data_IF_457723002209
#
_entry.id   IF_457723002209
#
_cell.length_a   1.000
_cell.length_b   1.000
_cell.length_c   1.000
_cell.angle_alpha   90.00
_cell.angle_beta   90.00
_cell.angle_gamma   90.00
#
_symmetry.space_group_name_H-M   'P 1'
#
loop_
_entity.id
_entity.type
_entity.pdbx_description
1 polymer ?
#
# COMPACT_ATOMS: atom_id res chain seq x y z
N UNK A 1 17.53 0.68 -9.35
CA UNK A 1 15.86 1.60 -9.50
C UNK A 1 15.46 1.91 -8.10
N UNK A 2 15.06 2.78 -8.29
CA UNK A 2 13.86 3.98 -7.78
C UNK A 2 12.74 2.97 -7.22
N UNK A 3 12.37 3.92 -5.91
CA UNK A 3 11.03 3.04 -5.68
C UNK A 3 10.14 3.80 -5.00
N UNK A 4 8.49 3.56 -5.17
CA UNK A 4 7.65 3.96 -4.96
C UNK A 4 6.49 3.04 -3.78
N UNK A 5 6.43 3.91 -3.23
CA UNK A 5 5.22 3.56 -2.04
C UNK A 5 4.24 3.40 -2.09
N UNK A 6 2.78 3.09 -2.05
CA UNK A 6 1.49 3.35 -2.19
C UNK A 6 0.92 2.98 -0.93
N UNK A 7 0.47 3.88 -0.51
CA UNK A 7 0.20 4.04 1.40
C UNK A 7 -1.52 4.24 1.62
N UNK A 8 -2.37 3.10 2.30
CA UNK A 8 -3.44 3.76 2.71
C UNK A 8 -3.57 3.52 4.11
N UNK A 9 -2.49 3.48 5.04
CA UNK A 9 -3.01 3.00 6.70
C UNK A 9 -1.74 3.55 6.69
N UNK A 10 -1.69 3.56 8.60
CA UNK A 10 -0.57 3.99 9.30
C UNK A 10 0.00 2.54 9.30
N UNK A 11 0.17 1.24 9.33
CA UNK A 11 0.83 0.05 8.90
C UNK A 11 1.52 0.05 7.50
N UNK A 12 1.13 0.68 6.38
CA UNK A 12 1.63 0.70 5.00
C UNK A 12 2.65 1.65 5.34
N UNK A 13 2.06 2.77 5.80
CA UNK A 13 3.38 4.05 6.09
C UNK A 13 4.70 3.66 6.75
N UNK A 14 4.41 2.28 8.29
CA UNK A 14 5.40 1.77 8.80
C UNK A 14 5.97 1.38 7.92
N UNK A 15 5.75 0.05 7.20
CA UNK A 15 6.53 -0.91 6.70
C UNK A 15 7.30 -0.30 5.30
N UNK A 16 7.22 0.95 5.02
CA UNK A 16 6.73 1.95 4.05
C UNK A 16 8.77 2.22 4.30
N UNK A 17 8.75 3.29 5.76
CA UNK A 17 9.53 3.64 6.70
C UNK A 17 10.69 2.20 6.71
N UNK A 18 10.45 1.29 7.11
CA UNK A 18 10.98 0.06 7.35
C UNK A 18 12.44 -0.26 6.01
N UNK A 19 11.19 -0.17 4.76
CA UNK A 19 12.01 -0.56 4.05
C UNK A 19 13.39 0.44 2.97
N UNK A 20 12.57 1.51 3.28
CA UNK A 20 13.12 2.69 2.97
C UNK A 20 14.31 2.78 3.93
N UNK A 21 14.55 2.61 5.32
CA UNK A 21 16.01 2.27 5.59
C UNK A 21 16.76 0.87 5.40
N UNK A 22 15.93 0.09 5.62
CA UNK A 22 16.80 -1.04 5.24
C UNK A 22 17.21 -1.13 3.88
N UNK A 23 16.70 -0.90 2.89
CA UNK A 23 17.40 -1.04 1.26
C UNK A 23 18.38 0.36 1.29
N UNK A 24 17.77 1.44 2.37
CA UNK A 24 18.78 2.52 2.02
C UNK A 24 20.33 2.36 0.66
N UNK A 25 20.08 3.48 -0.50
CA UNK A 25 20.91 3.73 -1.54
C UNK A 25 21.29 4.60 -1.69
N UNK A 26 22.00 5.72 -1.69
CA UNK A 26 22.28 6.95 -1.92
C UNK A 26 21.86 7.30 -3.70
N UNK A 27 22.05 6.54 -4.51
CA UNK A 27 22.06 6.52 -5.87
C UNK A 27 20.15 6.06 -6.03
N UNK A 28 19.89 5.79 -4.95
CA UNK A 28 17.98 5.58 -5.50
C UNK A 28 17.13 6.76 -4.79
N UNK A 29 15.89 6.98 -5.45
CA UNK A 29 15.20 7.70 -4.95
C UNK A 29 14.00 7.33 -4.64
N UNK A 30 13.16 7.63 -3.58
CA UNK A 30 12.14 7.22 -3.18
C UNK A 30 10.71 8.23 -3.31
N UNK A 31 9.58 7.41 -3.77
CA UNK A 31 8.37 8.54 -3.65
C UNK A 31 7.15 7.82 -2.36
N UNK A 32 6.57 8.49 -1.70
CA UNK A 32 5.48 7.88 -0.60
C UNK A 32 4.33 8.67 -1.36
N UNK A 33 3.19 7.80 -1.87
CA UNK A 33 2.22 8.09 -2.01
C UNK A 33 1.34 7.69 -1.05
N UNK A 34 0.19 8.59 -0.64
CA UNK A 34 -0.58 8.64 0.47
C UNK A 34 -2.22 9.01 0.21
N UNK A 35 -3.12 7.71 0.09
CA UNK A 35 -4.20 7.89 -0.73
C UNK A 35 -5.23 7.65 0.36
N UNK A 36 -6.13 8.31 0.42
CA UNK A 36 -7.46 8.47 0.82
C UNK A 36 -8.46 7.45 2.11
N UNK A 37 -7.58 6.37 1.83
CA UNK A 37 -8.36 4.98 1.88
C UNK A 37 -9.10 5.15 4.14
N UNK A 38 -8.36 5.93 4.58
CA UNK A 38 -8.04 6.04 5.94
C UNK A 38 -8.48 7.88 5.70
N UNK A 39 -9.60 8.56 6.05
CA UNK A 39 -9.62 9.95 6.66
C UNK A 39 -8.63 10.72 6.93
N UNK A 40 -7.88 11.58 6.83
CA UNK A 40 -7.02 12.67 7.55
C UNK A 40 -5.65 11.95 7.51
N UNK A 41 -5.62 10.71 6.49
CA UNK A 41 -4.01 10.32 6.55
C UNK A 41 -3.51 10.82 6.04
N UNK A 42 -3.34 12.10 5.15
CA UNK A 42 -2.49 12.61 4.46
C UNK A 42 -2.11 13.62 5.76
N UNK A 43 -2.36 14.21 6.90
CA UNK A 43 -2.27 14.72 7.36
C UNK A 43 -0.89 14.52 8.00
N UNK A 44 -0.52 13.25 8.18
CA UNK A 44 0.84 12.57 8.33
C UNK A 44 2.41 13.58 7.62
N UNK A 45 1.73 13.88 6.13
CA UNK A 45 2.91 13.88 5.19
C UNK A 45 3.82 14.88 6.14
N UNK A 46 3.90 16.12 6.62
CA UNK A 46 4.74 17.20 7.07
C UNK A 46 5.72 16.26 8.55
N UNK A 47 4.79 15.26 8.96
CA UNK A 47 6.06 14.87 10.22
C UNK A 47 7.02 13.15 8.93
N UNK A 48 6.29 13.03 7.97
CA UNK A 48 7.36 12.29 7.05
C UNK A 48 8.54 12.95 6.38
N UNK A 49 7.85 14.42 6.07
CA UNK A 49 9.08 15.25 5.47
C UNK A 49 10.28 15.23 6.36
N UNK A 50 9.73 15.87 8.15
CA UNK A 50 10.42 16.26 8.72
C UNK A 50 11.05 15.12 9.11
N UNK A 51 10.71 13.48 9.36
CA UNK A 51 11.35 12.83 9.32
C UNK A 51 12.43 12.21 8.30
N UNK A 52 12.19 12.88 6.97
CA UNK A 52 13.15 12.69 6.26
C UNK A 52 13.44 10.74 5.45
N UNK A 53 12.50 10.15 5.29
CA UNK A 53 12.50 8.59 4.53
C UNK A 53 12.30 8.28 3.48
N UNK A 54 11.83 10.04 2.95
CA UNK A 54 11.47 9.52 1.43
C UNK A 54 11.85 10.83 0.67
N UNK A 55 12.25 11.17 -0.47
CA UNK A 55 12.82 12.37 -1.25
C UNK A 55 11.67 12.80 -1.36
N UNK A 56 10.25 12.14 -1.86
CA UNK A 56 9.41 12.58 -2.54
C UNK A 56 7.63 12.31 -1.31
N UNK A 57 6.65 13.48 -1.46
CA UNK A 57 5.58 13.00 -1.03
C UNK A 57 4.34 13.45 -1.99
N UNK A 58 3.50 12.75 -1.66
CA UNK A 58 1.85 12.77 -2.80
C UNK A 58 1.00 12.54 -2.18
N UNK A 59 -0.06 13.28 -1.89
CA UNK A 59 -1.32 12.77 -1.51
C UNK A 59 -2.34 12.67 -2.55
N UNK A 60 -3.19 11.70 -2.99
CA UNK A 60 -3.98 10.98 -4.08
C UNK A 60 -5.22 10.91 -3.83
N UNK A 61 -6.25 11.05 -4.06
CA UNK A 61 -7.40 10.96 -3.41
C UNK A 61 -8.23 9.54 -4.31
N UNK A 62 -7.45 8.27 -4.30
CA UNK A 62 -7.42 7.31 -5.17
C UNK A 62 -8.86 6.22 -4.70
N UNK A 63 -9.46 6.40 -3.51
CA UNK A 63 -10.39 5.93 -2.85
C UNK A 63 -12.06 6.36 -3.14
N UNK A 64 -12.07 7.76 -3.08
CA UNK A 64 -13.10 9.03 -3.57
C UNK A 64 -13.81 8.19 -4.81
N UNK A 65 -12.82 8.14 -5.62
CA UNK A 65 -12.71 7.93 -7.32
C UNK A 65 -14.16 6.41 -7.69
N UNK A 66 -13.50 5.68 -6.38
CA UNK A 66 -14.70 4.28 -7.03
C UNK A 66 -16.11 4.75 -6.83
N UNK A 67 -16.54 5.82 -6.06
CA UNK A 67 -17.99 6.07 -5.86
C UNK A 67 -18.56 6.88 -7.01
N UNK A 68 -18.94 6.89 -8.31
CA UNK A 68 -19.14 7.42 -9.00
C UNK A 68 -20.52 6.74 -9.36
N UNK A 69 -22.02 7.31 -9.42
CA UNK A 69 -23.05 6.94 -9.82
C UNK A 69 -23.40 6.46 -11.06
N UNK A 70 -22.61 5.96 -11.87
CA UNK A 70 -22.70 5.58 -13.06
C UNK A 70 -23.47 4.26 -12.94
N UNK A 71 -24.24 4.18 -14.40
CA UNK A 71 -24.83 2.83 -14.89
C UNK A 71 -23.72 1.49 -14.81
N UNK A 72 -24.52 0.38 -14.67
CA UNK A 72 -23.75 -0.61 -14.45
C UNK A 72 -23.03 -1.25 -15.65
N UNK A 73 -23.29 -0.57 -16.80
CA UNK A 73 -22.96 -1.18 -18.20
C UNK A 73 -22.08 -0.40 -18.71
N UNK A 74 -21.99 0.88 -18.48
CA UNK A 74 -21.15 1.48 -18.58
C UNK A 74 -19.87 1.42 -17.70
N UNK A 75 -19.88 1.28 -16.62
CA UNK A 75 -19.28 0.73 -15.62
C UNK A 75 -18.15 0.02 -15.94
N UNK A 76 -19.02 -1.44 -16.40
CA UNK A 76 -17.92 -2.34 -16.81
C UNK A 76 -17.36 -1.91 -18.43
N UNK A 77 -17.83 -1.16 -18.93
CA UNK A 77 -17.29 -1.39 -20.56
C UNK A 77 -16.12 0.21 -20.41
N UNK A 78 -16.14 1.10 -19.27
CA UNK A 78 -15.25 2.40 -19.22
C UNK A 78 -15.04 2.32 -18.01
N UNK A 79 -14.63 1.32 -17.45
CA UNK A 79 -13.89 1.65 -16.21
C UNK A 79 -12.59 1.77 -16.10
N UNK A 80 -11.77 1.03 -16.83
CA UNK A 80 -10.61 0.96 -17.02
C UNK A 80 -9.82 2.61 -17.33
N UNK A 81 -10.59 3.50 -18.57
CA UNK A 81 -10.21 4.79 -18.65
C UNK A 81 -10.71 5.97 -17.82
N UNK A 82 -11.94 5.98 -17.05
CA UNK A 82 -11.99 6.70 -16.61
C UNK A 82 -11.70 6.93 -15.08
N UNK A 83 -10.92 5.62 -14.40
CA UNK A 83 -10.25 5.84 -12.94
C UNK A 83 -9.06 6.38 -13.39
N UNK A 84 -8.42 5.89 -14.52
CA UNK A 84 -7.21 6.78 -14.80
C UNK A 84 -7.45 8.06 -15.06
N UNK A 85 -8.03 8.08 -16.16
CA UNK A 85 -8.31 9.88 -16.47
C UNK A 85 -8.38 10.82 -15.38
N UNK A 86 -9.66 10.20 -14.52
CA UNK A 86 -9.93 11.09 -13.44
C UNK A 86 -8.99 11.15 -12.17
N UNK A 87 -7.92 10.31 -11.77
CA UNK A 87 -7.06 10.36 -11.10
C UNK A 87 -5.38 11.01 -11.86
N UNK A 88 -5.72 11.51 -13.29
CA UNK A 88 -4.19 12.15 -13.58
C UNK A 88 -4.97 13.23 -13.54
N UNK A 89 -6.21 13.70 -13.67
CA UNK A 89 -7.25 15.62 -13.95
C UNK A 89 -6.97 15.82 -12.91
N UNK A 90 -7.29 15.08 -11.61
CA UNK A 90 -7.13 15.66 -10.11
C UNK A 90 -6.39 15.35 -9.82
N UNK A 91 -5.49 15.08 -9.49
CA UNK A 91 -3.86 14.64 -8.68
C UNK A 91 -2.85 15.25 -9.74
N UNK A 92 -1.45 15.50 -8.86
CA UNK A 92 -0.33 15.54 -9.26
C UNK A 92 0.54 14.48 -9.68
N UNK A 93 -0.15 13.10 -9.48
CA UNK A 93 0.15 11.97 -10.33
C UNK A 93 0.99 12.52 -11.48
N UNK A 94 0.86 12.86 -12.64
CA UNK A 94 1.43 13.36 -14.01
C UNK A 94 2.47 13.62 -13.28
N UNK A 95 3.19 14.30 -12.22
CA UNK A 95 4.49 15.21 -12.17
C UNK A 95 5.48 14.22 -12.05
N UNK A 96 5.12 12.94 -11.71
CA UNK A 96 5.53 11.72 -11.19
C UNK A 96 5.95 10.56 -12.45
N UNK A 97 5.04 10.82 -13.36
CA UNK A 97 4.69 9.59 -14.22
C UNK A 97 5.73 9.09 -14.58
N UNK A 98 6.99 9.44 -15.24
CA UNK A 98 8.39 8.76 -15.60
C UNK A 98 9.14 8.53 -14.74
N UNK A 99 9.10 8.95 -13.13
CA UNK A 99 9.45 8.37 -11.67
C UNK A 99 9.10 7.10 -11.41
N UNK A 100 7.59 7.05 -11.59
CA UNK A 100 7.07 5.61 -11.18
C UNK A 100 6.84 5.24 -12.16
N UNK A 101 6.90 4.80 -13.73
CA UNK A 101 7.47 3.97 -14.74
C UNK A 101 8.98 3.25 -14.83
N UNK A 102 9.68 3.72 -14.46
CA UNK A 102 11.18 3.55 -13.84
C UNK A 102 11.34 3.04 -12.44
N UNK A 103 10.50 2.85 -11.86
CA UNK A 103 10.63 2.77 -10.22
C UNK A 103 9.94 1.42 -10.44
N UNK A 104 10.40 0.63 -9.02
CA UNK A 104 9.91 -0.33 -8.52
C UNK A 104 8.50 0.02 -7.43
N UNK A 105 7.07 -0.52 -7.53
CA UNK A 105 5.81 0.20 -6.93
C UNK A 105 5.69 -0.82 -5.98
N UNK A 106 5.55 -0.49 -4.76
CA UNK A 106 5.08 -1.30 -3.79
C UNK A 106 4.24 -0.98 -3.14
N UNK A 107 3.23 -2.15 -3.39
CA UNK A 107 1.43 -1.42 -3.27
C UNK A 107 1.03 -2.37 -2.17
N UNK A 108 0.37 -2.25 -0.92
CA UNK A 108 -0.18 -2.70 0.01
C UNK A 108 -1.52 -3.38 -0.14
N UNK A 109 -2.55 -2.89 -0.80
CA UNK A 109 -3.94 -3.10 -1.17
C UNK A 109 -3.79 -3.73 -2.19
N UNK A 110 -4.50 -5.52 -1.83
CA UNK A 110 -4.95 -6.27 -3.21
C UNK A 110 -5.95 -6.06 -3.53
N UNK A 111 -6.53 -4.87 -3.29
CA UNK A 111 -7.68 -4.63 -4.08
C UNK A 111 -7.97 -2.91 -3.84
N UNK A 112 -9.34 -2.88 -4.55
CA UNK A 112 -9.40 -1.38 -4.60
C UNK A 112 -9.10 -0.53 -5.08
N UNK A 113 -9.12 1.10 -5.41
CA UNK A 113 -8.91 1.94 -6.44
C UNK A 113 -7.67 2.08 -6.70
N UNK A 114 -7.01 1.98 -5.59
CA UNK A 114 -4.98 2.23 -5.54
C UNK A 114 -4.85 1.16 -6.59
N UNK A 115 -4.61 -0.04 -6.16
CA UNK A 115 -4.42 -0.93 -6.75
C UNK A 115 -4.98 -1.33 -8.23
N UNK A 116 -5.94 -1.01 -8.39
CA UNK A 116 -6.73 -0.99 -9.75
C UNK A 116 -6.18 0.10 -10.63
N UNK A 117 -5.41 1.19 -10.70
CA UNK A 117 -4.85 2.41 -10.87
C UNK A 117 -3.52 1.76 -11.61
N UNK A 118 -3.05 1.43 -10.30
CA UNK A 118 -1.13 1.53 -10.82
C UNK A 118 -1.10 -0.07 -11.62
N UNK A 119 -1.45 -0.89 -10.93
CA UNK A 119 -1.76 -1.97 -11.98
C UNK A 119 -2.35 -1.77 -13.42
N UNK A 120 -3.08 -1.65 -13.85
CA UNK A 120 -3.96 -1.16 -15.27
C UNK A 120 -2.57 0.09 -16.04
N UNK A 121 -2.14 1.50 -14.96
CA UNK A 121 -1.64 2.47 -15.52
C UNK A 121 -0.40 2.00 -15.51
N UNK A 122 0.62 1.19 -15.15
CA UNK A 122 1.74 1.22 -14.83
C UNK A 122 2.14 -0.51 -14.83
N UNK A 123 1.09 -1.39 -15.51
CA UNK A 123 1.55 -2.89 -15.90
C UNK A 123 2.83 -3.14 -16.80
N UNK A 124 3.75 -2.26 -17.14
CA UNK A 124 4.95 -2.44 -17.79
C UNK A 124 6.35 -2.30 -16.49
N UNK A 125 5.44 -1.95 -15.09
CA UNK A 125 6.83 -1.31 -14.31
C UNK A 125 6.78 -2.43 -13.19
N UNK A 126 7.90 -2.29 -12.56
CA UNK A 126 7.93 -3.55 -11.58
C UNK A 126 7.19 -3.79 -10.48
N UNK A 127 5.43 -4.33 -10.52
CA UNK A 127 4.97 -4.02 -8.96
C UNK A 127 4.97 -4.72 -8.08
N UNK A 128 5.09 -4.57 -7.21
CA UNK A 128 5.53 -5.18 -6.09
C UNK A 128 4.04 -5.61 -5.11
N UNK A 129 3.50 -6.41 -4.33
CA UNK A 129 2.43 -6.28 -3.73
C UNK A 129 2.61 -6.83 -1.94
N UNK A 130 2.43 -5.86 -1.14
CA UNK A 130 3.05 -6.27 -0.13
C UNK A 130 2.54 -6.37 0.73
N UNK A 131 1.93 -7.47 2.25
CA UNK A 131 1.48 -8.18 2.98
C UNK A 131 -0.27 -7.28 3.53
N UNK A 132 -0.66 -6.84 3.52
CA UNK A 132 -1.92 -6.25 4.44
C UNK A 132 -2.25 -7.11 5.09
N UNK A 133 -1.72 -7.93 5.66
CA UNK A 133 -2.99 -8.44 6.40
C UNK A 133 -3.34 -10.21 5.79
N UNK A 134 -4.16 -10.86 6.49
CA UNK A 134 -4.59 -12.55 6.02
C UNK A 134 -5.02 -12.33 4.83
N UNK A 135 -5.15 -11.46 4.25
CA UNK A 135 -5.86 -11.70 2.65
C UNK A 135 -5.22 -11.97 1.81
N UNK A 136 -3.64 -11.88 2.13
CA UNK A 136 -2.72 -11.77 1.03
C UNK A 136 -2.59 -13.54 0.82
N UNK A 137 -2.44 -14.30 2.26
CA UNK A 137 -2.45 -16.09 2.01
C UNK A 137 -3.95 -16.97 1.80
N UNK A 138 -4.97 -16.17 1.21
CA UNK A 138 -6.43 -17.16 1.22
C UNK A 138 -6.78 -16.20 -0.20
N UNK A 139 -6.32 -15.35 -0.77
CA UNK A 139 -6.75 -15.00 -1.97
C UNK A 139 -7.16 -15.37 -2.88
N UNK A 140 -8.32 -16.84 -2.72
CA UNK A 140 -8.72 -17.92 -3.70
C UNK A 140 -9.87 -16.86 -4.95
N UNK A 141 -9.54 -16.68 -5.76
CA UNK A 141 -10.53 -16.20 -6.78
C UNK A 141 -10.46 -17.27 -8.07
N UNK A 142 -12.05 -18.06 -8.57
CA UNK A 142 -11.97 -18.79 -8.81
C UNK A 142 -11.80 -18.46 -10.27
N UNK A 143 -11.51 -19.74 -10.94
CA UNK A 143 -11.16 -19.41 -12.80
C UNK A 143 -12.57 -18.73 -12.75
N UNK A 144 -13.39 -19.25 -12.71
CA UNK A 144 -14.31 -18.92 -14.01
C UNK A 144 -14.30 -17.04 -13.32
N UNK A 145 -14.12 -16.94 -12.72
CA UNK A 145 -14.08 -15.14 -11.99
C UNK A 145 -12.81 -14.28 -13.20
N UNK A 146 -11.75 -15.12 -12.71
CA UNK A 146 -10.23 -15.15 -13.54
C UNK A 146 -10.55 -15.11 -14.83
N UNK A 147 -11.09 -15.69 -16.11
CA UNK A 147 -11.75 -15.52 -17.08
C UNK A 147 -12.33 -14.32 -17.05
N UNK A 148 -13.53 -14.44 -16.68
CA UNK A 148 -14.83 -13.28 -17.05
C UNK A 148 -13.94 -11.75 -16.70
N UNK A 149 -13.02 -11.54 -15.59
CA UNK A 149 -12.78 -10.39 -15.35
C UNK A 149 -11.44 -10.43 -16.46
N UNK A 150 -10.36 -10.81 -16.65
CA UNK A 150 -9.56 -10.23 -17.94
C UNK A 150 -9.66 -10.61 -19.23
N UNK A 151 -10.39 -11.56 -19.37
CA UNK A 151 -10.98 -12.38 -20.82
C UNK A 151 -12.00 -11.33 -21.39
N UNK A 152 -13.29 -11.30 -20.47
CA UNK A 152 -14.25 -10.31 -21.59
C UNK A 152 -14.61 -9.04 -20.87
N UNK A 153 -13.67 -9.04 -19.31
CA UNK A 153 -14.10 -7.44 -19.35
C UNK A 153 -12.95 -6.42 -19.00
N UNK A 154 -11.47 -7.08 -19.68
CA UNK A 154 -10.47 -6.54 -19.49
C UNK A 154 -10.24 -5.82 -18.47
N UNK A 155 -10.47 -6.33 -16.72
CA UNK A 155 -10.43 -5.73 -15.98
C UNK A 155 -9.45 -6.16 -15.22
N UNK A 156 -8.66 -5.41 -14.29
CA UNK A 156 -7.71 -5.87 -13.11
C UNK A 156 -8.48 -6.72 -12.47
N UNK A 157 -8.01 -7.99 -12.06
CA UNK A 157 -8.07 -9.27 -11.39
C UNK A 157 -8.05 -9.33 -9.91
N UNK A 158 -6.93 -8.54 -9.75
CA UNK A 158 -6.72 -8.03 -7.92
C UNK A 158 -5.85 -9.39 -7.23
N UNK A 159 -5.76 -9.25 -6.14
CA UNK A 159 -5.09 -10.22 -4.77
C UNK A 159 -3.86 -10.80 -5.72
N UNK A 160 -2.98 -9.99 -6.86
CA UNK A 160 -1.85 -10.31 -6.87
C UNK A 160 -1.58 -11.45 -7.86
N UNK A 161 -3.51 -11.81 -8.46
CA UNK A 161 -3.15 -12.53 -9.71
C UNK A 161 -2.91 -11.89 -11.18
N UNK A 162 -2.51 -10.65 -11.22
CA UNK A 162 -2.44 -9.38 -12.43
C UNK A 162 -0.95 -10.47 -12.80
N UNK A 163 -0.60 -9.88 -13.97
CA UNK A 163 0.85 -9.83 -14.64
C UNK A 163 1.59 -9.48 -13.98
N UNK A 164 1.31 -7.78 -13.95
CA UNK A 164 2.13 -6.85 -14.03
C UNK A 164 2.58 -6.59 -12.66
N UNK A 165 2.17 -8.02 -11.26
CA UNK A 165 1.99 -8.09 -10.14
C UNK A 165 3.67 -9.18 -10.54
N UNK A 166 4.80 -9.05 -10.01
CA UNK A 166 5.89 -9.45 -10.34
C UNK A 166 6.24 -10.30 -9.12
N UNK A 167 5.77 -9.52 -7.89
CA UNK A 167 6.63 -10.19 -6.81
C UNK A 167 5.20 -9.90 -5.87
N UNK A 168 5.18 -10.85 -4.36
CA UNK A 168 4.19 -10.50 -3.41
C UNK A 168 5.00 -10.94 -1.82
N UNK A 169 5.24 -9.77 -1.22
CA UNK A 169 6.05 -9.91 -0.15
C UNK A 169 5.16 -10.12 1.00
N UNK A 170 5.40 -11.68 1.91
CA UNK A 170 4.81 -11.72 2.99
C UNK A 170 5.63 -12.54 3.94
N UNK A 171 4.85 -11.98 5.41
CA UNK A 171 6.14 -12.65 6.56
C UNK A 171 6.34 -14.53 5.84
N UNK A 172 5.18 -15.19 5.75
CA UNK A 172 4.97 -16.82 5.88
C UNK A 172 4.63 -17.00 4.23
N UNK A 173 5.96 -17.17 3.10
CA UNK A 173 5.95 -17.57 1.66
C UNK A 173 5.15 -18.71 1.65
N UNK A 174 5.48 -19.58 2.47
CA UNK A 174 4.96 -21.12 2.49
C UNK A 174 3.72 -20.98 2.59
N UNK A 175 2.57 -19.97 3.29
CA UNK A 175 1.31 -20.08 3.58
C UNK A 175 0.39 -19.77 2.97
N UNK A 176 1.16 -19.08 1.66
CA UNK A 176 0.50 -18.47 0.19
C UNK A 176 -0.32 -19.56 -0.74
N UNK A 177 -1.32 -19.40 -0.67
CA UNK A 177 -1.83 -20.66 -2.12
C UNK A 177 -1.46 -20.45 -3.09
N UNK A 178 -1.40 -21.21 -4.02
CA UNK A 178 -1.31 -21.65 -4.85
C UNK A 178 -2.71 -20.84 -6.07
N UNK A 179 -2.09 -20.40 -7.45
CA UNK A 179 -0.90 -20.14 -8.28
C UNK A 179 0.23 -19.25 -7.07
N UNK A 180 -0.54 -18.70 -6.55
CA UNK A 180 0.18 -16.82 -6.14
C UNK A 180 1.98 -17.34 -5.25
N UNK A 181 1.97 -18.86 -4.80
CA UNK A 181 2.78 -18.80 -4.14
C UNK A 181 4.56 -18.95 -4.86
N UNK A 182 3.94 -19.03 -6.43
CA UNK A 182 5.23 -18.86 -6.72
C UNK A 182 5.89 -17.49 -7.34
N UNK A 183 5.09 -16.38 -6.77
CA UNK A 183 5.23 -14.70 -6.63
C UNK A 183 5.85 -15.12 -5.49
N UNK A 184 5.64 -15.74 -4.60
CA UNK A 184 5.74 -14.88 -3.02
C UNK A 184 7.52 -15.42 -2.40
N UNK A 185 7.63 -14.06 -1.57
CA UNK A 185 9.43 -13.92 -1.27
C UNK A 185 8.59 -13.58 0.24
N UNK A 186 9.85 -13.98 1.49
CA UNK A 186 9.99 -13.42 2.44
C UNK A 186 10.41 -11.34 2.43
N UNK A 187 8.97 -11.83 3.22
CA UNK A 187 8.97 -10.07 4.37
C UNK A 187 10.05 -9.91 5.24
N UNK A 188 11.20 -9.75 4.91
CA UNK A 188 12.05 -9.73 6.55
C UNK A 188 11.92 -8.89 7.50
N UNK A 189 10.39 -8.68 7.80
CA UNK A 189 9.97 -7.69 8.92
C UNK A 189 11.44 -7.53 9.89
N UNK A 190 11.19 -8.57 10.49
CA UNK A 190 11.90 -8.66 11.88
C UNK A 190 13.54 -7.90 11.95
N UNK A 191 14.13 -8.67 10.76
CA UNK A 191 15.52 -8.16 10.16
C UNK A 191 14.93 -6.20 10.10
N UNK A 192 14.62 -6.18 9.09
CA UNK A 192 14.28 -4.83 9.22
C UNK A 192 14.00 -3.73 10.22
N UNK A 193 13.33 -4.07 11.01
CA UNK A 193 13.05 -3.85 12.47
C UNK A 193 14.06 -3.92 13.65
N UNK A 194 15.23 -5.01 13.21
CA UNK A 194 16.31 -5.10 14.01
C UNK A 194 17.84 -4.52 13.67
N UNK A 195 17.37 -3.69 12.69
CA UNK A 195 18.46 -2.97 11.45
C UNK A 195 18.13 -1.34 11.71
N UNK A 196 17.06 -0.86 12.32
CA UNK A 196 16.94 0.26 12.85
C UNK A 196 17.75 1.06 14.63
N UNK A 197 18.75 2.04 13.58
CA UNK A 197 19.23 2.45 15.06
C UNK A 197 18.03 3.43 15.76
N UNK A 198 19.03 3.77 17.02
CA UNK A 198 17.93 4.51 18.00
C UNK A 198 17.71 5.52 17.64
N UNK A 199 18.16 6.26 16.82
CA UNK A 199 17.91 7.96 15.74
C UNK A 199 16.13 7.52 14.63
N UNK A 200 16.42 6.17 14.24
CA UNK A 200 15.31 6.00 13.62
C UNK A 200 14.07 5.90 13.82
N UNK A 201 14.30 4.61 15.12
CA UNK A 201 13.68 4.50 16.41
C UNK A 201 12.76 5.87 16.92
N UNK A 202 13.34 6.98 17.02
CA UNK A 202 12.82 8.03 17.76
C UNK A 202 12.56 8.92 16.36
N UNK A 203 12.51 8.68 15.61
CA UNK A 203 12.32 9.95 14.33
C UNK A 203 10.95 8.94 13.75
N UNK A 204 10.89 7.75 13.83
CA UNK A 204 9.74 7.22 13.46
C UNK A 204 8.48 7.30 14.78
N UNK A 205 8.36 7.26 15.94
CA UNK A 205 7.93 7.86 16.94
C UNK A 205 7.45 8.75 17.08
N UNK A 206 8.05 10.09 16.60
CA UNK A 206 7.74 10.77 16.30
C UNK A 206 6.03 11.54 15.42
N UNK A 207 6.40 10.27 14.45
CA UNK A 207 5.92 10.13 12.90
C UNK A 207 4.70 9.72 13.65
N UNK A 208 4.40 9.14 14.48
CA UNK A 208 3.25 8.15 14.82
C UNK A 208 2.47 8.40 16.00
N UNK A 209 3.16 9.16 16.62
CA UNK A 209 2.53 9.72 18.22
C UNK A 209 3.03 11.07 18.17
N UNK A 210 2.94 11.97 17.10
CA UNK A 210 2.85 13.53 16.98
C UNK A 210 1.97 14.14 18.26
N UNK A 211 0.64 13.52 18.14
CA UNK A 211 -0.55 13.90 18.75
C UNK A 211 -0.69 13.46 20.67
N UNK A 212 0.20 12.85 20.55
CA UNK A 212 0.33 12.00 21.91
C UNK A 212 1.53 12.30 22.82
N UNK A 213 1.04 13.13 23.82
CA UNK A 213 2.21 13.39 25.19
C UNK A 213 1.94 12.19 25.73
N UNK A 214 2.59 11.07 25.13
CA UNK A 214 2.90 9.85 26.44
C UNK A 214 3.57 10.15 27.54
N UNK A 215 3.06 10.41 29.00
CA UNK A 215 3.71 10.27 30.30
C UNK A 215 4.13 8.98 30.38
N UNK A 216 5.28 8.69 30.33
CA UNK A 216 5.85 7.43 30.46
C UNK A 216 6.20 7.42 31.95
N UNK A 217 4.42 7.32 32.93
CA UNK A 217 4.50 6.40 33.84
C UNK A 217 6.06 5.22 34.69
N UNK A 218 6.45 5.22 35.53
CA UNK A 218 7.49 3.98 35.77
C UNK A 218 7.76 2.68 35.10
N UNK A 219 6.49 2.11 34.11
CA UNK A 219 5.87 0.64 34.34
C UNK A 219 7.10 0.51 32.98
N UNK A 220 7.60 -1.26 33.50
CA UNK A 220 8.79 -1.72 32.43
C UNK A 220 7.91 -2.38 31.14
N UNK A 221 6.44 -1.98 30.67
CA UNK A 221 5.45 -2.46 29.81
C UNK A 221 4.94 -2.15 28.89
N UNK A 222 5.21 -1.19 27.66
CA UNK A 222 4.28 -0.82 26.83
C UNK A 222 3.85 -1.49 26.17
N UNK A 223 2.76 -1.39 25.89
CA UNK A 223 1.75 -2.34 24.79
C UNK A 223 1.05 -1.23 23.73
N UNK A 224 1.35 -1.14 22.69
CA UNK A 224 1.05 -0.44 21.80
C UNK A 224 -0.19 -1.53 21.10
N UNK A 225 -1.31 -0.69 21.36
CA UNK A 225 -1.96 -1.70 19.97
C UNK A 225 -2.60 -1.00 19.04
N UNK A 226 -1.98 -1.74 17.56
CA UNK A 226 -1.89 -0.65 16.66
C UNK A 226 -3.05 -0.96 15.62
N UNK A 227 -4.11 -1.69 16.37
CA UNK A 227 -5.40 -2.29 15.35
C UNK A 227 -6.61 -0.96 15.31
N UNK A 228 -7.65 -0.48 14.77
CA UNK A 228 -8.36 0.02 15.42
C UNK A 228 -9.24 -0.35 15.93
N UNK A 229 -9.79 -0.05 17.14
CA UNK A 229 -10.66 -0.91 17.61
C UNK A 229 -11.96 -0.80 17.20
N UNK A 230 -12.76 -0.60 16.17
CA UNK A 230 -13.27 -0.82 14.84
C UNK A 230 -14.14 -2.19 15.19
N UNK A 231 -13.77 -2.82 15.59
CA UNK A 231 -13.89 -5.01 15.29
C UNK A 231 -14.47 -4.87 16.82
N UNK A 232 -13.62 -3.95 17.97
CA UNK A 232 -13.98 -4.20 19.40
C UNK A 232 -15.51 -4.39 20.23
N UNK A 233 -16.19 -3.58 18.85
CA UNK A 233 -17.49 -3.02 19.53
C UNK A 233 -18.06 -4.08 18.93
N UNK A 234 -18.62 -4.67 17.72
CA UNK A 234 -18.92 -6.17 17.46
C UNK A 234 -18.69 -7.18 18.32
N UNK A 235 -17.89 -6.86 18.68
CA UNK A 235 -17.84 -8.72 19.72
C UNK A 235 -18.60 -7.88 21.40
N UNK A 236 -18.47 -6.78 21.61
CA UNK A 236 -19.15 -6.62 22.94
C UNK A 236 -20.60 -6.62 22.51
N UNK A 237 -21.34 -6.80 21.43
CA UNK A 237 -22.92 -7.51 21.26
C UNK A 237 -23.58 -8.55 21.35
N UNK A 238 -22.67 -9.92 22.23
CA UNK A 238 -22.81 -10.52 22.17
C UNK A 238 -23.33 -11.28 23.40
#
# INVERSE_FOLDING_TARGET
MNQVYVCGSYYHIYISILRAIFHQNPERKSLIIIHDHIPHLHEIIPFLIEGNFFDFHLAVPLTSINRTKTNKLLRALKRKSLLTERVDSETDILKFEEFIRTAEINIFNNRGGAYNYFVQKFSGSYIRLIEDGLGNYQSLIGKFKIFRREYIFNLVIGAGHDDAVKEILVQFPEKVVEPLRQKAKKLELQKMQDSLSASDRERILKIFLHDYSIAVGGEKNLILITQPFQYLDAAAKI
#
